data_IF_414209499196
#
_entry.id   IF_414209499196
#
_cell.length_a   1.000
_cell.length_b   1.000
_cell.length_c   1.000
_cell.angle_alpha   90.00
_cell.angle_beta   90.00
_cell.angle_gamma   90.00
#
_symmetry.space_group_name_H-M   'P 1'
#
loop_
_entity.id
_entity.type
_entity.pdbx_description
1 polymer ?
#
# COMPACT_ATOMS: atom_id res chain seq x y z
N UNK A 1 4.95 0.60 -6.90
CA UNK A 1 3.77 0.08 -6.91
C UNK A 1 3.00 0.27 -5.55
N UNK A 2 3.39 0.60 -4.42
CA UNK A 2 2.87 0.89 -2.91
C UNK A 2 2.03 2.29 -3.18
N UNK A 3 2.28 3.14 -3.27
CA UNK A 3 1.99 4.67 -3.86
C UNK A 3 0.67 4.30 -4.65
N UNK A 4 0.64 3.44 -5.79
CA UNK A 4 -0.48 3.04 -6.39
C UNK A 4 -1.71 1.81 -5.57
N UNK A 5 -1.23 1.32 -4.79
CA UNK A 5 -2.35 0.25 -3.62
C UNK A 5 -2.90 1.64 -2.71
N UNK A 6 -1.86 2.54 -2.34
CA UNK A 6 -2.40 3.45 -1.62
C UNK A 6 -3.20 4.46 -1.99
N UNK A 7 -3.12 5.40 -3.40
CA UNK A 7 -3.96 5.90 -3.80
C UNK A 7 -5.05 5.35 -4.13
N UNK A 8 -5.30 4.12 -4.73
CA UNK A 8 -6.29 3.08 -5.19
C UNK A 8 -7.39 2.51 -3.75
N UNK A 9 -6.64 2.57 -2.76
CA UNK A 9 -7.42 1.98 -1.39
C UNK A 9 -8.13 3.59 -0.74
N UNK A 10 -7.05 4.18 -0.80
CA UNK A 10 -8.25 6.10 -0.88
C UNK A 10 -9.01 6.33 -1.54
N UNK A 11 -9.06 6.02 -2.77
CA UNK A 11 -9.78 6.42 -3.55
C UNK A 11 -11.38 5.93 -3.25
N UNK A 12 -11.26 4.21 -2.89
CA UNK A 12 -12.50 3.38 -2.76
C UNK A 12 -12.85 4.03 -1.46
N UNK A 13 -12.02 3.89 -0.59
CA UNK A 13 -12.55 4.84 0.63
C UNK A 13 -13.29 6.08 0.65
N UNK A 14 -12.90 7.04 0.01
CA UNK A 14 -13.38 8.34 0.25
C UNK A 14 -14.32 8.33 -0.79
N UNK A 15 -14.33 7.42 -2.16
CA UNK A 15 -15.45 7.60 -2.95
C UNK A 15 -16.84 6.71 -2.53
N UNK A 16 -16.67 6.10 -1.40
CA UNK A 16 -17.85 5.09 -0.28
C UNK A 16 -18.30 5.86 0.33
N UNK A 17 -17.26 6.59 0.96
CA UNK A 17 -17.90 7.60 1.95
C UNK A 17 -18.67 9.12 0.88
N UNK A 18 -18.24 9.29 0.04
CA UNK A 18 -19.34 10.30 -0.64
C UNK A 18 -20.29 9.24 -1.04
N UNK A 19 -20.59 8.61 -1.90
CA UNK A 19 -22.08 7.48 -2.40
C UNK A 19 -22.84 7.52 -1.27
N UNK A 20 -22.55 7.14 0.45
CA UNK A 20 -23.18 6.88 1.28
C UNK A 20 -23.05 8.45 1.85
N UNK A 21 -22.10 9.58 1.58
CA UNK A 21 -23.53 10.62 2.12
C UNK A 21 -24.10 11.03 1.05
N UNK A 22 -24.36 11.02 -0.58
CA UNK A 22 -25.31 11.32 -1.21
C UNK A 22 -26.66 10.68 -0.94
N UNK A 23 -26.29 9.28 -0.28
CA UNK A 23 -27.63 8.86 -0.22
C UNK A 23 -28.32 9.11 1.36
N UNK A 24 -27.89 9.88 2.09
CA UNK A 24 -28.73 10.39 3.10
C UNK A 24 -28.91 11.93 2.74
N UNK A 25 -28.37 12.67 1.92
CA UNK A 25 -28.79 13.87 1.40
C UNK A 25 -30.33 14.30 1.45
N UNK A 26 -30.69 13.28 0.74
CA UNK A 26 -32.32 13.63 0.79
C UNK A 26 -32.79 13.66 2.04
N UNK A 27 -32.66 12.50 2.52
CA UNK A 27 -33.59 12.58 4.14
C UNK A 27 -32.26 11.74 4.81
N UNK A 28 -31.92 12.19 5.82
CA UNK A 28 -31.00 11.61 6.83
C UNK A 28 -31.58 10.73 8.47
N UNK A 29 -32.19 9.62 7.40
CA UNK A 29 -32.97 8.86 8.29
C UNK A 29 -31.87 7.56 8.15
N UNK A 30 -31.85 7.19 9.85
CA UNK A 30 -30.49 6.11 10.11
C UNK A 30 -30.90 4.90 9.66
N UNK A 31 -32.58 4.78 9.51
CA UNK A 31 -32.86 3.03 8.56
C UNK A 31 -32.50 3.35 7.32
N UNK A 32 -31.92 4.28 6.68
CA UNK A 32 -31.05 4.53 5.45
C UNK A 32 -29.91 3.26 4.95
N UNK A 33 -29.01 3.56 6.60
CA UNK A 33 -27.85 3.05 6.69
C UNK A 33 -27.98 1.50 6.57
N UNK A 34 -28.73 0.72 6.99
CA UNK A 34 -29.14 -0.72 7.27
C UNK A 34 -29.01 -1.19 6.06
N UNK A 35 -29.51 -0.64 4.69
CA UNK A 35 -29.43 -1.29 3.64
C UNK A 35 -27.95 -1.33 2.32
N UNK A 36 -26.97 -0.34 3.45
CA UNK A 36 -25.68 0.60 2.64
C UNK A 36 -24.76 -0.27 3.17
N UNK A 37 -24.56 -0.88 4.62
CA UNK A 37 -23.71 -1.24 5.24
C UNK A 37 -23.45 -2.58 5.21
N UNK A 38 -24.27 -3.57 4.08
CA UNK A 38 -23.74 -4.68 4.09
C UNK A 38 -22.12 -4.57 2.72
N UNK A 39 -22.54 -3.43 1.53
CA UNK A 39 -21.23 -3.55 0.85
C UNK A 39 -19.70 -2.30 1.49
N UNK A 40 -20.72 -1.41 2.03
CA UNK A 40 -20.11 0.00 2.43
C UNK A 40 -19.25 -0.35 3.17
N UNK A 41 -19.59 -1.02 4.50
CA UNK A 41 -18.25 -1.35 5.16
C UNK A 41 -17.18 -2.39 4.66
N UNK A 42 -17.68 -3.29 3.69
CA UNK A 42 -15.94 -4.41 3.44
C UNK A 42 -15.56 -3.30 1.89
N UNK A 43 -16.48 -2.18 1.16
CA UNK A 43 -15.42 -1.13 0.46
C UNK A 43 -14.50 -0.41 1.14
N UNK A 44 -15.11 0.46 2.14
CA UNK A 44 -14.57 1.34 3.29
C UNK A 44 -12.98 0.45 4.17
N UNK A 45 -13.25 -1.17 4.94
CA UNK A 45 -12.43 -1.69 5.25
C UNK A 45 -11.62 -2.19 3.78
N UNK A 46 -11.79 -2.50 2.80
CA UNK A 46 -10.69 -3.31 1.85
C UNK A 46 -10.28 -1.83 1.40
N UNK A 47 -10.54 -0.63 1.48
CA UNK A 47 -9.47 0.25 0.75
C UNK A 47 -8.74 0.76 1.71
N UNK A 48 -8.73 0.88 2.99
CA UNK A 48 -8.02 0.78 3.54
C UNK A 48 -7.24 -0.26 4.24
N UNK A 49 -7.11 -1.27 3.97
CA UNK A 49 -6.10 -2.51 3.82
C UNK A 49 -5.68 -2.35 2.88
N UNK A 50 -5.74 -1.95 1.57
CA UNK A 50 -4.99 -1.43 0.49
C UNK A 50 -4.15 -0.78 0.76
N UNK A 51 -4.85 0.83 1.62
CA UNK A 51 -3.67 1.23 1.74
C UNK A 51 -2.28 1.27 2.33
N UNK A 52 -3.19 0.42 3.62
CA UNK A 52 -1.67 0.23 4.46
C UNK A 52 -1.17 -1.18 3.44
N UNK A 53 -1.36 -2.07 3.02
CA UNK A 53 -0.94 -3.16 2.06
C UNK A 53 0.08 -1.76 0.66
N UNK A 54 -0.45 -0.73 0.61
CA UNK A 54 0.56 -0.16 -0.47
C UNK A 54 1.83 0.84 0.53
N UNK A 55 1.77 1.33 1.83
CA UNK A 55 2.62 1.46 2.75
C UNK A 55 3.89 0.54 2.99
N UNK A 56 3.27 -0.97 3.32
CA UNK A 56 3.79 -1.96 3.48
C UNK A 56 5.19 -2.12 2.52
N UNK A 57 4.01 -2.22 0.97
CA UNK A 57 5.30 -2.68 -0.08
C UNK A 57 5.99 -1.63 -0.36
N UNK A 58 5.91 -0.13 0.20
CA UNK A 58 7.10 0.56 -0.16
C UNK A 58 8.25 0.74 0.70
N UNK A 59 7.89 0.10 2.01
CA UNK A 59 8.77 -0.42 3.11
C UNK A 59 9.60 -1.19 2.55
N UNK A 60 8.82 -2.47 2.16
CA UNK A 60 9.82 -3.42 1.83
C UNK A 60 10.56 -3.44 0.02
N UNK A 61 10.18 -2.72 -0.11
CA UNK A 61 10.82 -2.11 -1.57
C UNK A 61 12.37 -1.73 -0.60
N UNK A 62 12.08 -0.63 0.18
CA UNK A 62 13.15 0.31 0.75
C UNK A 62 13.94 -0.95 1.13
N UNK A 63 13.68 -2.06 2.08
CA UNK A 63 14.76 -2.81 2.79
C UNK A 63 15.17 -3.36 1.30
N UNK A 64 14.84 -3.79 0.70
CA UNK A 64 15.04 -4.70 -0.62
C UNK A 64 16.60 -3.70 -0.91
N UNK A 65 16.09 -2.65 -1.62
CA UNK A 65 17.71 -1.69 -2.14
C UNK A 65 18.57 -1.86 -0.58
N UNK A 66 18.22 -1.60 0.17
CA UNK A 66 19.33 -1.43 1.81
C UNK A 66 20.35 -2.88 1.43
N UNK A 67 19.42 -4.04 0.92
CA UNK A 67 20.35 -4.93 1.12
C UNK A 67 20.59 -5.10 -0.20
N UNK A 68 20.69 -4.77 -1.26
CA UNK A 68 20.89 -5.62 -2.49
C UNK A 68 22.25 -4.46 -2.39
N UNK A 69 22.07 -3.10 -1.46
CA UNK A 69 23.88 -1.95 -1.31
C UNK A 69 25.07 -3.06 -0.66
N UNK A 70 24.03 -3.58 0.27
CA UNK A 70 24.80 -4.48 1.43
C UNK A 70 25.80 -6.03 0.56
N UNK A 71 24.63 -6.50 -0.13
CA UNK A 71 25.63 -7.12 -1.23
C UNK A 71 26.37 -6.43 -2.03
N UNK A 72 26.43 -5.43 -2.80
CA UNK A 72 27.30 -5.49 -3.66
C UNK A 72 28.29 -4.64 -2.56
N UNK A 73 28.66 -4.38 -1.98
CA UNK A 73 29.61 -3.76 -1.29
C UNK A 73 29.92 -4.96 -0.59
N UNK A 74 29.85 -6.15 0.00
CA UNK A 74 30.15 -7.62 0.07
C UNK A 74 31.31 -8.11 -1.27
N UNK A 75 30.32 -7.87 -2.25
CA UNK A 75 31.30 -8.32 -3.54
C UNK A 75 32.25 -7.68 -3.40
N UNK A 76 32.58 -6.38 -3.94
CA UNK A 76 33.77 -5.00 -4.04
C UNK A 76 34.97 -6.09 -2.65
N UNK A 77 34.76 -5.80 -1.33
CA UNK A 77 35.28 -6.27 -0.90
C UNK A 77 36.00 -8.16 -1.13
N UNK A 78 35.05 -8.85 -1.72
CA UNK A 78 35.94 -9.81 -2.26
C UNK A 78 36.84 -9.84 -3.42
N UNK A 79 36.28 -8.77 -4.43
CA UNK A 79 37.10 -8.81 -5.85
C UNK A 79 38.04 -8.12 -5.04
N UNK A 80 37.89 -7.04 -4.13
CA UNK A 80 39.89 -6.05 -3.44
C UNK A 80 40.58 -7.30 -3.14
N UNK A 81 40.20 -8.56 -2.75
CA UNK A 81 40.92 -9.63 -2.01
C UNK A 81 41.83 -10.65 -2.43
N UNK A 82 41.53 -10.87 -4.20
CA UNK A 82 41.77 -11.63 -5.09
C UNK A 82 42.92 -10.84 -5.58
N UNK A 83 43.90 -10.53 -5.51
CA UNK A 83 45.29 -10.39 -5.76
C UNK A 83 45.36 -10.69 -7.51
N UNK A 84 45.49 -10.05 -8.18
CA UNK A 84 46.16 -10.90 -9.74
C UNK A 84 46.88 -11.95 -9.05
N UNK A 85 46.73 -12.96 -9.42
CA UNK A 85 47.70 -14.13 -9.92
C UNK A 85 48.69 -13.85 -10.68
N UNK A 86 49.92 -12.97 -10.49
CA UNK A 86 51.19 -13.17 -11.57
C UNK A 86 51.32 -14.37 -11.78
N UNK A 87 51.08 -14.85 -13.29
CA UNK A 87 51.68 -16.11 -13.84
C UNK A 87 53.07 -15.24 -13.94
#
# INVERSE_FOLDING_TARGET
MGKFLEFLGGAITIGTFLLVAMTLVPSPDIGNLIPILPWAFPAIAGGLLLVAFGAMLDHLAAIRIASEQQAEIFRQLLERRSPPRKE
#
